data_IF_913956201574
#
_entry.id   IF_913956201574
#
_cell.length_a   1.000
_cell.length_b   1.000
_cell.length_c   1.000
_cell.angle_alpha   90.00
_cell.angle_beta   90.00
_cell.angle_gamma   90.00
#
_symmetry.space_group_name_H-M   'P 1'
#
loop_
_entity.id
_entity.type
_entity.pdbx_description
1 polymer ?
#
# COMPACT_ATOMS: atom_id res chain seq x y z
N UNK A 1 -12.05 20.58 -60.99
CA UNK A 1 -10.71 20.67 -59.82
C UNK A 1 -11.18 21.40 -58.78
N UNK A 2 -12.24 22.57 -58.24
CA UNK A 2 -12.77 22.51 -56.86
C UNK A 2 -13.10 21.43 -55.90
N UNK A 3 -14.01 20.40 -56.79
CA UNK A 3 -14.39 19.36 -55.44
C UNK A 3 -13.56 18.52 -55.15
N UNK A 4 -12.20 18.40 -56.17
CA UNK A 4 -10.68 17.27 -55.81
C UNK A 4 -10.34 17.90 -54.29
N UNK A 5 -10.44 19.32 -54.19
CA UNK A 5 -9.66 20.53 -53.41
C UNK A 5 -10.36 19.87 -51.46
N UNK A 6 -11.69 20.38 -52.13
CA UNK A 6 -12.39 19.56 -50.98
C UNK A 6 -12.40 18.71 -50.27
N UNK A 7 -12.63 17.38 -50.71
CA UNK A 7 -12.53 16.18 -50.94
C UNK A 7 -11.04 16.41 -49.61
N UNK A 8 -10.45 16.45 -50.05
CA UNK A 8 -8.59 16.52 -49.36
C UNK A 8 -8.10 16.95 -48.59
N UNK A 9 -9.39 18.29 -48.46
CA UNK A 9 -9.10 19.03 -46.85
C UNK A 9 -10.19 18.77 -46.24
N UNK A 10 -11.57 18.19 -46.35
CA UNK A 10 -12.07 17.14 -45.69
C UNK A 10 -11.33 16.38 -44.97
N UNK A 11 -10.51 15.60 -45.62
CA UNK A 11 -9.83 13.70 -45.34
C UNK A 11 -8.54 14.73 -44.17
N UNK A 12 -8.07 15.94 -44.26
CA UNK A 12 -7.12 16.17 -43.76
C UNK A 12 -7.99 17.01 -42.32
N UNK A 13 -8.59 16.94 -42.55
CA UNK A 13 -9.86 17.67 -41.69
C UNK A 13 -10.05 16.31 -40.25
N UNK A 14 -10.56 15.42 -41.14
CA UNK A 14 -10.71 14.25 -40.51
C UNK A 14 -9.47 13.21 -40.03
N UNK A 15 -8.40 13.40 -40.19
CA UNK A 15 -7.06 13.03 -40.19
C UNK A 15 -6.59 13.51 -38.60
N UNK A 16 -6.95 15.01 -38.67
CA UNK A 16 -6.06 15.84 -37.43
C UNK A 16 -7.33 15.63 -36.00
N UNK A 17 -8.79 15.47 -36.72
CA UNK A 17 -9.64 15.13 -34.99
C UNK A 17 -9.16 13.82 -34.97
N UNK A 18 -8.69 12.60 -35.35
CA UNK A 18 -8.63 11.32 -35.07
C UNK A 18 -6.90 11.66 -34.12
N UNK A 19 -6.18 12.02 -34.78
CA UNK A 19 -5.23 12.56 -34.01
C UNK A 19 -5.18 13.13 -32.28
N UNK A 20 -6.27 13.71 -32.75
CA UNK A 20 -6.02 14.62 -31.12
C UNK A 20 -7.07 14.00 -30.47
N UNK A 21 -8.07 12.51 -30.69
CA UNK A 21 -8.53 11.72 -30.01
C UNK A 21 -7.62 10.86 -29.34
N UNK A 22 -6.60 10.28 -29.80
CA UNK A 22 -5.78 9.31 -29.31
C UNK A 22 -4.64 9.98 -28.60
N UNK A 23 -4.41 11.56 -27.69
CA UNK A 23 -4.27 11.28 -26.99
C UNK A 23 -4.73 11.47 -25.27
N UNK A 24 -5.72 10.77 -25.28
CA UNK A 24 -6.71 10.30 -23.99
C UNK A 24 -5.73 9.36 -23.34
N UNK A 25 -4.96 9.87 -22.14
CA UNK A 25 -4.61 9.30 -21.08
C UNK A 25 -3.61 8.40 -20.86
N UNK A 26 -2.65 8.99 -20.81
CA UNK A 26 -1.72 7.50 -19.88
C UNK A 26 -2.06 7.66 -18.42
N UNK A 27 -2.67 6.57 -17.93
CA UNK A 27 -3.12 6.44 -16.51
C UNK A 27 -1.64 6.68 -15.85
N UNK A 28 -1.58 8.04 -15.16
CA UNK A 28 -0.44 8.27 -14.42
C UNK A 28 -0.25 6.82 -12.72
N UNK A 29 0.00 6.11 -13.00
CA UNK A 29 0.21 5.04 -12.08
C UNK A 29 2.24 4.93 -11.97
N UNK A 30 1.79 5.45 -10.17
CA UNK A 30 3.31 5.00 -9.83
C UNK A 30 3.30 3.79 -8.98
N UNK A 31 4.64 3.40 -8.36
CA UNK A 31 4.85 2.41 -8.05
C UNK A 31 6.26 2.15 -7.42
N UNK A 32 6.25 1.20 -6.27
CA UNK A 32 7.35 0.66 -5.73
C UNK A 32 7.43 -0.68 -5.05
N UNK A 33 8.64 -1.38 -4.90
CA UNK A 33 8.63 -2.82 -4.59
C UNK A 33 10.06 -2.06 -2.97
N UNK A 34 10.09 -0.92 -2.69
CA UNK A 34 11.04 -0.71 -1.60
C UNK A 34 10.58 0.13 -0.72
N UNK A 35 9.22 0.24 -0.12
CA UNK A 35 8.86 0.51 1.07
C UNK A 35 8.91 0.31 2.54
N UNK A 36 8.82 0.86 3.08
CA UNK A 36 9.51 0.84 4.07
C UNK A 36 7.63 0.83 5.21
N UNK A 37 7.66 -0.38 6.06
CA UNK A 37 6.37 -0.51 6.51
C UNK A 37 6.93 -1.36 7.81
N UNK A 38 6.84 -0.80 9.12
CA UNK A 38 6.87 -0.85 10.48
C UNK A 38 5.74 -0.82 11.44
N UNK A 39 6.05 -1.58 12.27
CA UNK A 39 4.87 -1.62 13.52
C UNK A 39 5.69 -1.60 14.81
N UNK A 40 5.16 -0.87 15.84
CA UNK A 40 5.46 -1.00 17.30
C UNK A 40 4.16 -1.66 17.71
N UNK A 41 4.52 -3.03 18.52
CA UNK A 41 3.16 -3.34 19.35
C UNK A 41 4.03 -3.86 21.26
N UNK A 42 4.95 -3.29 21.43
CA UNK A 42 5.55 -3.27 22.41
C UNK A 42 4.77 -2.59 23.75
N UNK A 43 5.48 -3.28 24.87
CA UNK A 43 4.67 -2.12 26.12
C UNK A 43 6.57 -1.88 26.78
N UNK A 44 6.12 -1.36 28.29
CA UNK A 44 7.21 -1.22 29.04
C UNK A 44 7.72 -2.33 29.42
N UNK A 45 7.26 -3.21 29.18
CA UNK A 45 8.35 -4.28 29.43
C UNK A 45 8.69 -5.35 28.90
N UNK A 46 8.17 -5.61 27.60
CA UNK A 46 9.08 -5.56 25.97
C UNK A 46 8.94 -4.73 24.99
N UNK A 47 10.08 -4.54 24.56
CA UNK A 47 10.42 -3.56 23.44
C UNK A 47 9.70 -4.47 21.80
N UNK A 48 8.99 -4.40 21.37
CA UNK A 48 8.53 -5.34 20.40
C UNK A 48 8.30 -4.40 18.60
N UNK A 49 9.59 -4.09 18.00
CA UNK A 49 9.37 -3.65 16.72
C UNK A 49 10.07 -4.42 15.88
N UNK A 50 9.24 -4.06 14.19
CA UNK A 50 10.08 -4.68 13.57
C UNK A 50 9.67 -3.67 12.02
N UNK A 51 10.59 -4.11 11.57
CA UNK A 51 11.35 -3.47 10.39
C UNK A 51 10.58 -4.22 9.08
N UNK A 52 10.01 -4.13 7.88
CA UNK A 52 10.35 -4.50 6.08
C UNK A 52 10.39 -3.25 5.75
N UNK A 53 11.28 -3.50 4.55
CA UNK A 53 12.11 -2.60 3.44
C UNK A 53 11.27 -3.22 2.03
N UNK A 54 11.12 -3.70 2.10
CA UNK A 54 10.45 -4.98 0.99
C UNK A 54 9.06 -4.62 0.51
N UNK A 55 8.24 -3.88 0.98
CA UNK A 55 6.98 -3.77 0.57
C UNK A 55 6.60 -3.24 -0.62
N UNK A 56 5.74 -3.53 -1.30
CA UNK A 56 5.51 -3.43 -2.53
C UNK A 56 3.93 -2.06 -2.52
N UNK A 57 3.87 -1.24 -3.24
CA UNK A 57 3.03 0.05 -3.18
C UNK A 57 2.93 0.16 -4.92
N UNK A 58 1.46 0.36 -5.09
CA UNK A 58 0.89 1.26 -6.31
C UNK A 58 0.35 2.18 -5.78
N UNK A 59 -0.14 3.22 -6.41
CA UNK A 59 -0.89 4.64 -6.73
C UNK A 59 -1.32 4.33 -7.74
N UNK A 60 -2.59 4.88 -8.42
CA UNK A 60 -2.64 5.04 -9.69
C UNK A 60 -3.61 6.36 -9.35
N UNK A 61 -2.67 7.72 -10.12
CA UNK A 61 -3.51 9.29 -9.79
C UNK A 61 -5.16 9.22 -10.42
N UNK A 62 -4.99 8.40 -11.54
CA UNK A 62 -6.66 8.73 -12.76
C UNK A 62 -7.49 8.36 -11.90
N UNK A 63 -7.64 7.05 -10.78
CA UNK A 63 -8.93 6.97 -10.44
C UNK A 63 -8.99 6.95 -8.49
N UNK A 64 -7.33 7.03 -8.20
CA UNK A 64 -7.27 6.86 -7.10
C UNK A 64 -6.74 5.69 -6.35
N UNK A 65 -6.72 4.69 -6.90
CA UNK A 65 -6.83 3.51 -6.51
C UNK A 65 -5.22 2.58 -5.84
N UNK A 66 -5.07 2.22 -4.81
CA UNK A 66 -4.00 2.29 -3.88
C UNK A 66 -3.98 0.90 -3.69
N UNK A 67 -2.66 0.43 -3.50
CA UNK A 67 -2.31 -0.91 -3.06
C UNK A 67 -1.48 -0.81 -2.69
N UNK A 68 -0.94 -1.59 -1.23
CA UNK A 68 0.30 -2.14 -0.58
C UNK A 68 0.19 -3.77 0.24
N UNK A 69 1.63 -4.03 0.02
CA UNK A 69 1.38 -5.30 0.36
C UNK A 69 2.74 -5.50 1.18
N UNK A 70 2.86 -6.35 2.03
CA UNK A 70 4.25 -6.58 3.05
C UNK A 70 4.13 -8.68 3.07
N UNK A 71 5.47 -9.17 2.90
CA UNK A 71 5.41 -10.37 3.17
C UNK A 71 5.58 -10.69 4.66
N UNK A 72 4.76 -11.38 5.43
CA UNK A 72 5.09 -11.51 6.78
C UNK A 72 6.53 -11.68 7.33
N UNK A 73 7.36 -12.95 6.12
CA UNK A 73 8.10 -13.06 6.92
C UNK A 73 9.51 -12.29 6.57
N UNK A 74 9.21 -11.47 5.70
CA UNK A 74 10.16 -10.16 5.44
C UNK A 74 10.26 -9.50 6.68
N UNK A 75 9.60 -9.32 7.67
CA UNK A 75 9.84 -7.89 8.70
C UNK A 75 11.36 -8.74 9.98
N UNK A 76 11.77 -7.66 9.77
CA UNK A 76 13.31 -7.82 11.03
C UNK A 76 13.02 -7.17 12.25
N UNK A 77 13.67 -8.16 13.24
CA UNK A 77 13.50 -8.22 14.32
C UNK A 77 15.21 -7.84 15.14
N UNK A 78 14.83 -7.21 16.25
CA UNK A 78 15.91 -7.32 17.01
C UNK A 78 16.70 -7.95 17.59
N UNK A 79 15.60 -9.09 17.88
CA UNK A 79 16.18 -10.35 18.64
C UNK A 79 15.42 -11.31 17.27
N UNK A 80 16.32 -11.97 17.05
CA UNK A 80 15.98 -13.45 16.22
C UNK A 80 14.81 -14.51 16.48
N UNK A 81 14.51 -15.15 17.89
CA UNK A 81 13.52 -16.06 18.28
C UNK A 81 12.22 -14.71 18.41
N UNK A 82 12.12 -13.60 18.50
CA UNK A 82 11.20 -12.92 18.63
C UNK A 82 10.52 -13.05 17.04
N UNK A 83 11.20 -12.79 15.91
CA UNK A 83 11.26 -13.00 15.05
C UNK A 83 10.29 -14.33 14.26
N UNK A 84 11.32 -15.29 14.57
CA UNK A 84 10.61 -16.49 14.87
C UNK A 84 9.03 -16.91 15.84
N UNK A 85 8.70 -16.64 16.74
CA UNK A 85 7.67 -16.43 17.11
C UNK A 85 6.68 -15.71 16.63
N UNK A 86 6.70 -14.46 16.30
CA UNK A 86 6.33 -13.93 14.90
C UNK A 86 5.95 -14.70 14.25
N UNK A 87 6.90 -15.50 13.25
CA UNK A 87 6.70 -15.62 11.96
C UNK A 87 5.26 -16.99 12.14
N UNK A 88 6.15 -18.20 13.04
CA UNK A 88 5.41 -19.06 13.61
C UNK A 88 3.84 -19.15 14.80
N UNK A 89 4.17 -18.15 15.47
CA UNK A 89 3.30 -18.50 16.99
C UNK A 89 2.05 -17.31 16.80
N UNK A 90 2.50 -16.44 15.94
CA UNK A 90 1.41 -14.93 16.40
C UNK A 90 1.06 -15.01 14.36
N UNK A 91 1.70 -14.99 13.41
CA UNK A 91 1.33 -14.44 11.88
C UNK A 91 0.97 -15.68 10.94
N UNK A 92 1.36 -16.88 11.29
CA UNK A 92 1.63 -18.07 10.89
C UNK A 92 1.91 -18.09 9.12
N UNK A 93 3.08 -17.49 9.02
CA UNK A 93 3.66 -16.65 7.97
C UNK A 93 4.14 -17.72 6.62
N UNK A 94 3.86 -18.97 6.84
CA UNK A 94 4.18 -19.93 5.42
C UNK A 94 2.46 -20.20 5.40
N UNK A 95 1.61 -20.05 6.11
CA UNK A 95 -0.38 -20.29 5.67
C UNK A 95 -0.64 -18.78 5.49
N UNK A 96 -0.16 -18.00 6.06
CA UNK A 96 -0.66 -16.44 5.44
C UNK A 96 0.26 -15.50 5.31
N UNK A 97 1.31 -15.76 4.21
CA UNK A 97 2.62 -15.50 3.77
C UNK A 97 2.56 -13.67 3.73
N UNK A 98 1.41 -12.92 3.76
CA UNK A 98 1.24 -11.51 3.20
C UNK A 98 0.13 -10.35 3.85
N UNK A 99 0.00 -9.85 4.56
CA UNK A 99 -0.78 -8.58 4.08
C UNK A 99 -0.93 -7.82 3.33
N UNK A 100 -2.02 -7.44 2.88
CA UNK A 100 -2.15 -6.27 1.80
C UNK A 100 -3.46 -5.54 2.22
N UNK A 101 -3.49 -4.05 1.90
CA UNK A 101 -4.50 -2.97 1.58
C UNK A 101 -4.35 -3.26 0.18
N UNK A 102 -5.85 -3.11 0.31
CA UNK A 102 -6.57 -2.75 -1.36
C UNK A 102 -7.99 -1.55 -1.59
N UNK A 103 -7.66 -0.53 -2.24
CA UNK A 103 -8.60 0.77 -1.89
C UNK A 103 -8.23 1.65 -2.58
N UNK A 104 -9.13 3.41 -2.10
CA UNK A 104 -8.83 3.84 -2.49
C UNK A 104 -7.82 5.22 -1.87
N UNK A 105 -7.74 5.84 -2.63
CA UNK A 105 -7.08 7.77 -1.97
C UNK A 105 -8.19 8.18 -1.67
N UNK A 106 -8.98 9.00 -1.01
CA UNK A 106 -9.53 9.70 -1.21
C UNK A 106 -9.67 11.09 0.36
N UNK A 107 -9.33 11.95 -0.29
CA UNK A 107 -9.40 13.44 1.03
C UNK A 107 -8.20 13.22 1.89
N UNK A 108 -7.02 12.47 1.68
CA UNK A 108 -6.08 12.75 3.12
C UNK A 108 -6.38 11.12 3.60
N UNK A 109 -6.88 10.50 3.05
CA UNK A 109 -7.89 9.14 3.49
C UNK A 109 -7.07 7.92 2.81
N UNK A 110 -6.73 6.88 3.20
CA UNK A 110 -6.85 5.50 2.23
C UNK A 110 -7.84 4.75 3.10
N UNK A 111 -9.01 4.45 2.29
CA UNK A 111 -9.82 3.72 2.51
C UNK A 111 -10.14 2.39 1.77
N UNK A 112 -10.43 1.07 2.44
CA UNK A 112 -10.70 -0.11 1.27
C UNK A 112 -10.44 -1.30 2.85
N UNK A 113 -10.12 -1.99 1.91
CA UNK A 113 -9.97 -3.69 2.54
C UNK A 113 -7.92 -3.91 3.29
N UNK A 114 -7.98 -4.18 4.84
CA UNK A 114 -7.01 -4.31 4.90
C UNK A 114 -7.34 -6.07 5.04
N UNK A 115 -6.11 -6.74 4.49
CA UNK A 115 -6.01 -8.32 5.35
C UNK A 115 -4.69 -8.66 5.71
N UNK A 116 -4.89 -9.20 7.03
CA UNK A 116 -3.74 -9.59 7.89
C UNK A 116 -4.20 -11.16 8.52
N UNK A 117 -3.36 -11.97 8.23
CA UNK A 117 -3.83 -13.38 9.06
C UNK A 117 -5.49 -14.15 8.53
N UNK A 118 -5.08 -13.96 7.10
CA UNK A 118 -6.61 -14.42 6.40
C UNK A 118 -7.89 -13.99 6.81
N UNK A 119 -7.67 -12.83 7.57
CA UNK A 119 -8.98 -11.89 7.81
C UNK A 119 -8.82 -10.77 7.12
N UNK A 120 -9.90 -10.30 6.79
CA UNK A 120 -10.06 -8.58 6.02
C UNK A 120 -10.89 -7.98 6.29
N UNK A 121 -10.40 -6.83 6.88
CA UNK A 121 -11.48 -5.38 7.37
C UNK A 121 -11.26 -4.49 6.50
N UNK A 122 -12.58 -3.80 5.98
CA UNK A 122 -12.61 -2.36 6.06
C UNK A 122 -12.02 -1.75 6.89
N UNK A 123 -11.15 -0.59 6.51
CA UNK A 123 -10.41 0.32 7.22
C UNK A 123 -10.68 1.63 6.97
N UNK A 124 -10.44 3.16 7.20
CA UNK A 124 -10.12 4.17 6.67
C UNK A 124 -9.10 5.19 7.63
N UNK A 125 -8.16 4.91 7.35
CA UNK A 125 -7.06 5.41 7.93
C UNK A 125 -5.96 6.91 7.15
N UNK A 126 -5.54 7.55 7.99
CA UNK A 126 -4.99 9.02 7.53
C UNK A 126 -4.02 8.35 5.99
N UNK A 127 -3.90 9.54 5.52
CA UNK A 127 -2.50 8.79 4.47
C UNK A 127 -1.96 10.17 3.65
N UNK A 128 -1.00 10.77 3.94
CA UNK A 128 -0.75 11.67 2.97
C UNK A 128 0.20 11.26 1.99
N UNK A 129 0.13 11.93 0.51
CA UNK A 129 0.71 11.53 -0.50
C UNK A 129 1.38 12.81 -1.10
N UNK A 130 2.41 13.50 -1.11
CA UNK A 130 3.74 14.41 -1.21
C UNK A 130 4.20 14.41 -2.86
N UNK A 131 4.03 15.16 -3.56
CA UNK A 131 4.43 15.00 -4.92
C UNK A 131 6.38 15.54 -4.71
N UNK A 132 7.41 15.36 -4.69
CA UNK A 132 8.42 15.74 -4.61
C UNK A 132 9.69 14.88 -5.79
N UNK A 133 10.08 16.13 -7.01
CA UNK A 133 11.19 15.52 -7.77
C UNK A 133 10.43 14.57 -8.93
N UNK A 134 9.66 14.53 -8.94
CA UNK A 134 8.55 13.54 -10.19
C UNK A 134 8.33 11.94 -9.19
N UNK A 135 8.47 12.05 -8.11
CA UNK A 135 8.01 11.23 -7.05
C UNK A 135 6.88 11.24 -6.26
N UNK A 136 6.02 10.14 -5.69
CA UNK A 136 5.34 10.58 -4.97
C UNK A 136 5.63 9.94 -3.67
N UNK A 137 5.82 10.82 -2.43
CA UNK A 137 5.68 10.17 -1.38
C UNK A 137 5.01 9.88 -0.45
N UNK A 138 4.23 8.51 -0.26
CA UNK A 138 3.06 8.08 0.42
C UNK A 138 3.33 7.91 1.76
N UNK A 139 2.83 8.34 2.42
CA UNK A 139 2.53 8.13 4.12
C UNK A 139 1.31 7.93 5.04
N UNK A 140 1.68 6.81 5.90
CA UNK A 140 0.69 6.63 6.72
C UNK A 140 0.67 6.67 7.95
N UNK A 141 0.16 6.87 9.40
CA UNK A 141 0.31 5.82 10.84
C UNK A 141 -0.84 5.70 11.10
N UNK A 142 -1.25 4.80 11.51
CA UNK A 142 -2.29 4.17 12.19
C UNK A 142 -2.68 2.41 13.14
N UNK A 143 -3.53 2.83 13.84
CA UNK A 143 -3.52 1.89 15.09
C UNK A 143 -4.20 0.65 14.34
N UNK A 144 -3.33 -0.61 14.32
CA UNK A 144 -4.27 -2.04 14.30
C UNK A 144 -4.18 -3.03 15.63
N UNK A 145 -5.78 -3.40 15.38
CA UNK A 145 -6.19 -4.09 16.57
C UNK A 145 -5.62 -5.43 16.57
N UNK A 146 -4.61 -5.98 17.31
CA UNK A 146 -3.93 -7.75 16.63
C UNK A 146 -5.33 -8.30 16.93
N UNK A 147 -5.80 -8.68 18.03
CA UNK A 147 -6.81 -9.94 18.16
C UNK A 147 -8.13 -9.79 16.71
N UNK A 148 -8.25 -8.62 16.41
CA UNK A 148 -9.16 -8.35 15.21
C UNK A 148 -9.04 -9.06 14.31
N UNK A 149 -7.63 -9.50 13.73
CA UNK A 149 -6.90 -10.17 12.49
C UNK A 149 -6.88 -11.67 12.97
N UNK A 150 -7.57 -12.16 13.93
CA UNK A 150 -7.60 -13.29 14.14
C UNK A 150 -6.47 -13.62 14.92
N UNK A 151 -5.26 -13.16 14.74
CA UNK A 151 -3.61 -12.86 15.93
C UNK A 151 -3.94 -13.09 17.52
N UNK A 152 -3.90 -14.21 17.74
CA UNK A 152 -4.33 -14.52 19.73
C UNK A 152 -3.08 -14.20 19.93
N UNK A 153 -2.78 -13.58 21.48
CA UNK A 153 -1.78 -13.21 22.37
C UNK A 153 -2.34 -14.48 23.50
N UNK A 154 -1.12 -15.01 23.45
CA UNK A 154 -1.05 -15.96 25.04
C UNK A 154 -0.84 -15.05 26.15
N UNK A 155 -1.70 -15.50 27.22
CA UNK A 155 -2.68 -14.84 28.77
C UNK A 155 -1.26 -14.63 29.33
N UNK A 156 -0.19 -15.46 29.16
CA UNK A 156 1.39 -15.38 29.56
C UNK A 156 2.03 -14.44 29.31
N UNK A 157 2.17 -13.52 28.30
CA UNK A 157 2.59 -12.72 27.50
C UNK A 157 1.60 -11.14 26.90
N UNK A 158 0.35 -11.33 27.46
CA UNK A 158 -0.54 -10.19 27.89
C UNK A 158 -0.08 -9.17 27.94
N UNK A 159 0.80 -8.84 29.09
CA UNK A 159 1.35 -7.74 29.41
C UNK A 159 2.61 -7.39 28.95
N UNK A 160 3.39 -7.46 28.09
CA UNK A 160 4.67 -7.83 27.38
C UNK A 160 4.46 -6.99 25.85
N UNK A 161 2.60 -7.57 25.41
CA UNK A 161 2.52 -7.46 23.57
C UNK A 161 1.42 -6.36 23.98
N UNK A 162 1.54 -5.19 23.25
CA UNK A 162 0.12 -4.40 22.95
C UNK A 162 -1.06 -4.74 22.24
N UNK A 163 -2.01 -4.24 22.93
CA UNK A 163 -2.99 -4.67 22.16
C UNK A 163 -3.71 -4.23 20.78
N UNK A 164 -3.23 -2.79 20.51
CA UNK A 164 -3.22 -2.33 19.18
C UNK A 164 -1.62 -2.45 18.58
N UNK A 165 -1.07 -2.93 17.78
CA UNK A 165 0.16 -2.23 17.04
C UNK A 165 0.01 -1.13 16.15
N UNK A 166 1.24 -0.07 16.39
CA UNK A 166 0.86 0.84 15.54
C UNK A 166 1.95 0.58 14.53
N UNK A 167 0.80 0.76 13.10
CA UNK A 167 1.97 0.49 11.97
C UNK A 167 1.95 1.66 11.12
N UNK A 168 3.14 1.77 10.75
CA UNK A 168 3.64 2.84 9.80
C UNK A 168 4.06 3.02 8.43
N UNK A 169 3.73 3.13 7.41
CA UNK A 169 4.20 3.22 6.19
C UNK A 169 4.83 4.00 5.64
N UNK A 170 6.10 3.98 5.12
CA UNK A 170 6.35 4.74 3.59
C UNK A 170 6.93 4.50 2.33
N UNK A 171 6.47 4.84 1.69
CA UNK A 171 7.02 4.90 -0.11
C UNK A 171 7.20 6.16 -0.77
N UNK A 172 8.55 5.41 -1.35
CA UNK A 172 8.57 6.59 -2.28
C UNK A 172 8.36 6.07 -3.71
N UNK A 173 7.20 5.98 -4.38
CA UNK A 173 6.58 5.90 -5.52
C UNK A 173 7.01 6.75 -7.25
N UNK A 174 7.30 5.65 -7.72
CA UNK A 174 7.87 6.16 -9.18
C UNK A 174 7.46 6.08 -10.27
N UNK A 175 7.02 7.22 -11.24
CA UNK A 175 5.97 7.21 -11.84
C UNK A 175 6.35 5.83 -13.55
N UNK A 176 5.26 4.75 -13.56
CA UNK A 176 5.61 3.96 -14.29
C UNK A 176 6.11 4.64 -16.25
#
# INVERSE_FOLDING_TARGET
>A
MKVRLIINVMKKVLLLTFFAIAQQGIAQQYLTREATLSFDAGSQLEDIYAVSESASAVYDATDGKLGVQVLMSSFRFKRALMQEHFNENYVESEKFPKAQFTGTYERGQAVGQLSIHGLTKDIAVPCEILEADGELLLQTEFPVTIEDFGVSIPGAVSNKIAKEAKVTVRAALKKR
#
